data_IF_120897912144
#
_entry.id   IF_120897912144
#
_cell.length_a   1.000
_cell.length_b   1.000
_cell.length_c   1.000
_cell.angle_alpha   90.00
_cell.angle_beta   90.00
_cell.angle_gamma   90.00
#
_symmetry.space_group_name_H-M   'P 1'
#
loop_
_entity.id
_entity.type
_entity.pdbx_description
1 polymer ?
#
# COMPACT_ATOMS: atom_id res chain seq x y z
N UNK A 1 17.50 -8.71 -3.49
CA UNK A 1 18.08 -7.66 -3.10
C UNK A 1 17.28 -6.77 -1.67
N UNK A 2 17.85 -6.33 -1.09
CA UNK A 2 17.19 -6.32 0.61
C UNK A 2 17.22 -4.60 -0.21
N UNK A 3 16.41 -4.15 1.31
CA UNK A 3 16.09 -2.80 1.18
C UNK A 3 17.29 -1.72 1.18
N UNK A 4 17.73 -0.47 0.73
CA UNK A 4 19.06 -0.12 0.39
C UNK A 4 19.31 0.98 2.52
N UNK A 5 18.18 0.52 3.08
CA UNK A 5 18.50 1.91 4.09
C UNK A 5 18.12 1.07 5.19
N UNK A 6 17.73 0.24 5.38
CA UNK A 6 17.37 -0.39 7.04
C UNK A 6 16.31 0.40 7.89
N UNK A 7 15.11 0.64 6.47
CA UNK A 7 14.22 1.03 7.10
C UNK A 7 12.84 0.22 6.44
N UNK A 8 12.13 -0.58 6.96
CA UNK A 8 10.80 -0.42 6.63
C UNK A 8 10.57 0.67 5.25
N UNK A 9 10.76 -0.42 3.70
CA UNK A 9 10.39 0.67 2.05
C UNK A 9 8.94 -0.42 1.89
N UNK A 10 8.06 0.87 1.67
CA UNK A 10 6.97 0.91 1.39
C UNK A 10 6.62 1.29 0.12
N UNK A 11 6.02 1.06 -0.98
CA UNK A 11 5.25 1.66 -2.15
C UNK A 11 3.58 1.52 -2.00
N UNK A 12 3.22 2.74 -2.15
CA UNK A 12 1.69 3.46 -2.66
C UNK A 12 2.04 3.44 -3.90
N UNK A 13 0.95 2.38 -4.17
CA UNK A 13 0.14 2.16 -5.48
C UNK A 13 -1.54 2.93 -5.64
N UNK A 14 -1.40 4.08 -5.68
CA UNK A 14 -2.54 4.53 -6.07
C UNK A 14 -1.94 5.59 -5.00
N UNK A 15 -1.75 7.37 -5.03
CA UNK A 15 -1.73 8.21 -4.55
C UNK A 15 -2.98 9.32 -4.75
N UNK A 16 -3.92 8.35 -4.41
CA UNK A 16 -5.39 9.45 -4.13
C UNK A 16 -5.68 9.94 -2.74
N UNK A 17 -6.40 10.17 -2.39
CA UNK A 17 -7.21 10.29 -0.43
C UNK A 17 -6.46 9.28 0.52
N UNK A 18 -6.92 8.31 0.19
CA UNK A 18 -7.05 7.01 0.78
C UNK A 18 -5.34 6.80 1.21
N UNK A 19 -4.41 6.08 0.03
CA UNK A 19 -3.12 5.83 0.02
C UNK A 19 -2.40 7.52 0.59
N UNK A 20 -2.36 8.65 -0.20
CA UNK A 20 -1.91 9.21 0.36
C UNK A 20 -1.76 9.84 1.90
N UNK A 21 -2.93 9.91 2.71
CA UNK A 21 -3.22 9.73 4.26
C UNK A 21 -2.22 8.44 5.10
N UNK A 22 -2.39 6.89 4.72
CA UNK A 22 -1.78 5.89 5.26
C UNK A 22 -0.24 6.37 4.71
N UNK A 23 0.20 6.74 3.59
CA UNK A 23 1.96 7.14 3.46
C UNK A 23 2.20 7.93 3.95
N UNK A 24 1.35 9.14 4.15
CA UNK A 24 1.71 9.82 4.84
C UNK A 24 1.74 9.65 6.60
N UNK A 25 0.74 8.83 7.07
CA UNK A 25 1.12 8.37 8.28
C UNK A 25 2.49 7.19 8.97
N UNK A 26 2.70 6.72 7.63
CA UNK A 26 3.40 4.86 7.53
C UNK A 26 4.66 6.14 7.27
N UNK A 27 5.24 7.19 6.87
CA UNK A 27 5.93 8.27 6.68
C UNK A 27 7.05 8.38 8.18
N UNK A 28 5.91 9.44 8.72
CA UNK A 28 5.87 9.63 10.13
C UNK A 28 6.36 8.56 11.08
N UNK A 29 5.50 7.35 10.64
CA UNK A 29 6.00 6.12 11.49
C UNK A 29 7.17 5.50 11.61
N UNK A 30 8.01 6.46 10.20
CA UNK A 30 9.82 5.89 10.09
C UNK A 30 9.70 5.02 9.08
N UNK A 31 8.79 4.72 8.01
CA UNK A 31 9.03 4.24 7.08
C UNK A 31 9.91 4.54 5.63
N UNK A 32 10.37 4.26 4.89
CA UNK A 32 10.52 4.95 3.70
C UNK A 32 9.28 4.64 2.88
N UNK A 33 8.62 5.93 2.51
CA UNK A 33 7.35 5.29 1.44
C UNK A 33 8.06 6.51 0.07
N UNK A 34 7.59 5.41 -1.06
CA UNK A 34 7.55 5.64 -2.26
C UNK A 34 5.98 5.72 -2.97
N UNK A 35 5.63 6.71 -3.48
CA UNK A 35 4.11 7.02 -4.29
C UNK A 35 4.11 6.21 -5.74
N UNK A 36 3.48 5.74 -6.36
CA UNK A 36 2.89 5.66 -7.72
C UNK A 36 2.18 6.67 -8.02
N UNK A 37 1.84 7.68 -8.86
CA UNK A 37 0.36 8.12 -8.83
C UNK A 37 0.75 9.06 -10.56
N UNK A 38 -0.30 8.97 -11.13
CA UNK A 38 -0.76 9.25 -12.67
C UNK A 38 -0.89 10.66 -12.37
N UNK A 39 -2.28 11.35 -11.94
CA UNK A 39 -2.88 12.42 -12.12
C UNK A 39 -2.25 13.30 -11.02
N UNK A 40 -1.77 13.22 -10.11
CA UNK A 40 -1.00 13.35 -9.07
C UNK A 40 0.47 14.44 -9.02
N UNK A 41 0.95 13.27 -10.13
CA UNK A 41 2.80 13.59 -10.16
C UNK A 41 3.04 14.17 -10.36
N UNK A 42 2.79 15.28 -11.09
CA UNK A 42 3.58 16.81 -11.31
C UNK A 42 3.71 17.44 -9.91
N UNK A 43 2.47 17.42 -9.60
CA UNK A 43 2.21 18.34 -8.14
C UNK A 43 3.12 17.82 -7.21
N UNK A 44 3.33 16.56 -6.99
CA UNK A 44 3.40 15.92 -5.64
C UNK A 44 4.51 15.65 -5.62
N UNK A 45 4.93 15.30 -6.60
CA UNK A 45 6.71 16.00 -7.23
C UNK A 45 7.58 16.86 -6.66
N UNK A 46 6.80 18.15 -7.07
CA UNK A 46 7.09 19.37 -6.50
C UNK A 46 6.64 19.47 -5.50
N UNK A 47 5.45 19.75 -4.78
CA UNK A 47 4.80 19.86 -3.62
C UNK A 47 4.55 19.06 -2.65
N UNK A 48 4.99 18.27 -2.67
CA UNK A 48 3.98 17.18 -1.97
C UNK A 48 2.44 17.03 -2.10
N UNK A 49 2.13 16.55 -1.14
CA UNK A 49 0.85 16.34 -0.98
C UNK A 49 0.31 17.24 0.31
N UNK A 50 -0.48 18.06 0.21
CA UNK A 50 -0.99 19.28 0.92
C UNK A 50 -2.26 18.00 2.04
N UNK A 51 -2.12 18.25 3.14
CA UNK A 51 -3.62 17.49 4.17
C UNK A 51 -3.64 18.26 4.79
N UNK A 52 -4.99 18.97 5.16
CA UNK A 52 -5.86 18.87 5.46
C UNK A 52 -6.30 18.12 6.83
N UNK A 53 -5.98 17.85 7.83
CA UNK A 53 -6.89 16.53 8.63
C UNK A 53 -7.39 17.42 10.41
N UNK A 54 -8.36 17.05 10.50
CA UNK A 54 -9.14 16.98 11.41
C UNK A 54 -8.08 15.99 12.61
N UNK A 55 -8.08 15.25 12.68
CA UNK A 55 -7.13 14.55 13.59
C UNK A 55 -5.88 14.64 13.89
N UNK A 56 -5.06 15.37 12.96
CA UNK A 56 -3.70 14.96 12.96
C UNK A 56 -3.11 16.73 12.83
N UNK A 57 -3.99 17.91 12.65
CA UNK A 57 -3.66 18.96 12.21
C UNK A 57 -3.04 19.16 10.55
N UNK A 58 -2.67 20.27 10.06
CA UNK A 58 -2.59 20.21 8.53
C UNK A 58 -0.80 20.30 8.77
N UNK A 59 -0.48 19.42 7.49
CA UNK A 59 0.68 19.09 6.91
C UNK A 59 0.60 18.69 5.57
N UNK A 60 1.86 18.49 5.22
CA UNK A 60 2.24 18.14 4.11
C UNK A 60 3.31 16.84 3.94
N UNK A 61 2.66 15.98 2.93
CA UNK A 61 3.20 15.02 2.90
C UNK A 61 4.08 15.09 1.57
N UNK A 62 5.59 14.44 2.09
CA UNK A 62 6.51 14.36 1.05
C UNK A 62 7.20 13.13 0.72
N UNK A 63 6.50 12.14 0.01
CA UNK A 63 7.46 11.30 0.11
C UNK A 63 8.44 11.06 -0.82
N UNK A 64 9.21 10.11 0.09
CA UNK A 64 10.61 10.03 -0.29
C UNK A 64 11.20 9.69 -1.32
N UNK A 65 10.08 9.15 -2.61
CA UNK A 65 10.33 8.51 -4.23
C UNK A 65 8.85 9.25 -4.69
N UNK A 66 8.66 9.81 -5.78
CA UNK A 66 7.83 9.95 -6.48
C UNK A 66 7.75 9.51 -8.21
N UNK A 67 7.18 8.45 -8.08
CA UNK A 67 7.29 8.00 -9.71
C UNK A 67 5.52 8.25 -10.98
N UNK A 68 5.84 8.52 -12.06
CA UNK A 68 4.56 8.44 -12.72
C UNK A 68 4.23 7.12 -13.11
N UNK A 69 5.31 6.13 -13.06
CA UNK A 69 4.72 4.67 -13.80
C UNK A 69 5.85 3.90 -12.97
N UNK A 70 5.49 2.15 -12.93
CA UNK A 70 6.11 1.26 -12.33
C UNK A 70 7.72 1.21 -13.21
N UNK A 71 7.35 1.70 -14.31
CA UNK A 71 8.43 1.76 -15.23
C UNK A 71 9.82 2.83 -14.81
N UNK A 72 9.17 4.18 -14.69
CA UNK A 72 10.15 5.00 -14.05
C UNK A 72 10.94 4.53 -12.58
N UNK A 73 9.72 4.03 -11.89
CA UNK A 73 9.86 3.32 -10.42
C UNK A 73 11.26 1.99 -10.26
N UNK A 74 11.14 1.56 -11.42
CA UNK A 74 12.05 0.47 -11.79
C UNK A 74 13.14 1.27 -12.47
N UNK A 75 13.59 1.90 -12.99
CA UNK A 75 14.47 2.61 -13.85
C UNK A 75 15.65 3.56 -12.81
N UNK A 76 14.56 3.81 -11.89
CA UNK A 76 15.57 5.05 -10.32
C UNK A 76 15.45 4.49 -9.63
N UNK A 77 15.10 3.29 -9.19
CA UNK A 77 15.05 2.18 -7.63
C UNK A 77 15.92 1.15 -8.22
N UNK A 78 17.19 0.95 -7.15
CA UNK A 78 18.09 0.03 -7.19
C UNK A 78 17.69 -0.56 -6.43
N UNK A 79 16.07 -0.89 -5.55
CA UNK A 79 15.72 -1.66 -4.79
C UNK A 79 14.22 -2.29 -4.84
N UNK A 80 13.67 -3.17 -3.93
CA UNK A 80 12.04 -3.54 -3.55
C UNK A 80 11.68 -3.21 -2.38
N UNK A 81 10.60 -3.11 -2.15
CA UNK A 81 9.98 -2.66 -1.07
C UNK A 81 9.57 -4.08 -0.25
N UNK A 82 9.31 -3.48 0.75
CA UNK A 82 8.97 -4.76 1.83
C UNK A 82 7.38 -5.02 1.61
N UNK A 83 6.39 -3.69 1.93
CA UNK A 83 5.01 -3.77 1.34
C UNK A 83 4.79 -3.12 0.15
N UNK A 84 3.61 -3.32 -0.60
CA UNK A 84 3.24 -2.47 -1.51
C UNK A 84 1.57 -2.70 -1.29
N UNK A 85 1.27 -1.55 -1.09
CA UNK A 85 0.01 -0.92 -0.69
C UNK A 85 -0.85 -0.44 -1.95
N UNK A 86 -1.82 -1.17 -2.19
CA UNK A 86 -2.88 -1.07 -3.34
C UNK A 86 -3.88 -0.32 -2.83
N UNK A 87 -3.97 1.22 -2.93
CA UNK A 87 -4.93 2.12 -2.75
C UNK A 87 -5.47 2.02 -3.65
N UNK A 88 -5.74 1.79 -5.21
CA UNK A 88 -6.62 2.23 -5.76
C UNK A 88 -7.92 1.41 -6.38
N UNK A 89 -8.59 2.42 -6.48
CA UNK A 89 -10.29 1.63 -6.54
C UNK A 89 -10.27 0.68 -8.43
N UNK A 90 -10.07 -0.43 -8.16
CA UNK A 90 -10.75 -1.00 -8.97
C UNK A 90 -11.95 -1.61 -8.95
N UNK A 91 -12.38 -1.78 -10.45
CA UNK A 91 -13.77 -2.47 -10.40
C UNK A 91 -13.58 -3.60 -11.09
N UNK A 92 -14.19 -4.86 -10.27
CA UNK A 92 -13.91 -6.07 -11.24
C UNK A 92 -14.74 -6.30 -12.34
N UNK A 93 -15.87 -5.49 -12.46
CA UNK A 93 -16.18 -6.23 -13.61
C UNK A 93 -16.24 -5.49 -14.59
N UNK A 94 -14.65 -4.20 -14.66
CA UNK A 94 -14.12 -3.63 -15.65
C UNK A 94 -12.49 -4.25 -16.49
N UNK A 95 -12.40 -4.82 -15.09
CA UNK A 95 -10.76 -5.68 -15.40
C UNK A 95 -10.25 -6.56 -14.47
N UNK A 96 -9.59 -7.56 -14.41
CA UNK A 96 -8.55 -8.15 -13.72
C UNK A 96 -8.13 -6.95 -12.15
N UNK A 97 -8.71 -6.89 -11.00
CA UNK A 97 -8.14 -5.93 -10.08
C UNK A 97 -6.76 -6.01 -10.18
N UNK A 98 -5.83 -6.95 -10.11
CA UNK A 98 -4.56 -7.94 -10.11
C UNK A 98 -3.50 -6.71 -11.35
N UNK A 99 -4.18 -6.77 -12.16
CA UNK A 99 -3.23 -5.99 -13.33
C UNK A 99 -2.94 -4.37 -13.18
N UNK A 100 -3.61 -3.93 -11.96
CA UNK A 100 -2.80 -2.53 -11.44
C UNK A 100 -1.42 -2.88 -10.77
N UNK A 101 -1.16 -4.48 -10.83
CA UNK A 101 0.34 -4.68 -10.23
C UNK A 101 1.38 -4.93 -11.21
N UNK A 102 0.45 -4.56 -12.48
CA UNK A 102 1.39 -5.65 -13.88
C UNK A 102 2.54 -4.29 -13.99
N UNK A 103 3.73 -5.32 -13.90
CA UNK A 103 5.15 -4.59 -14.27
C UNK A 103 6.02 -3.85 -12.79
N UNK A 104 4.94 -3.76 -11.84
CA UNK A 104 5.17 -3.30 -10.38
C UNK A 104 6.74 -3.95 -10.54
N UNK A 105 7.56 -3.23 -9.48
CA UNK A 105 8.66 -3.95 -8.76
C UNK A 105 8.38 -4.40 -7.31
N UNK A 106 8.07 -5.80 -7.44
CA UNK A 106 7.31 -6.73 -6.92
C UNK A 106 8.48 -8.00 -6.86
N UNK A 107 9.16 -8.23 -5.62
CA UNK A 107 10.30 -9.13 -5.25
C UNK A 107 9.37 -10.35 -4.86
N UNK A 108 9.51 -12.05 -4.90
CA UNK A 108 9.56 -13.02 -3.67
C UNK A 108 9.46 -12.69 -1.71
N UNK A 109 10.15 -11.47 -1.60
CA UNK A 109 9.91 -10.78 -0.19
C UNK A 109 8.42 -10.04 0.06
N UNK A 110 8.71 -8.81 -1.11
CA UNK A 110 7.60 -7.95 -0.75
C UNK A 110 6.19 -8.77 -0.51
N UNK A 111 5.59 -8.20 0.57
CA UNK A 111 4.43 -8.21 0.99
C UNK A 111 3.18 -7.19 0.09
N UNK A 112 1.86 -7.67 -0.72
CA UNK A 112 1.18 -6.78 -0.79
C UNK A 112 -0.01 -7.05 -0.10
N UNK A 113 -0.27 -5.18 0.41
CA UNK A 113 -1.40 -4.92 1.64
C UNK A 113 -2.14 -4.41 0.74
N UNK A 114 -3.89 -4.89 0.43
CA UNK A 114 -4.55 -4.83 -0.67
C UNK A 114 -5.62 -3.94 0.70
N UNK A 115 -5.37 -2.60 0.60
CA UNK A 115 -6.55 -1.77 1.26
C UNK A 115 -7.37 -0.71 -0.19
N UNK A 116 -8.30 -1.84 -0.38
CA UNK A 116 -9.35 -1.54 -1.06
C UNK A 116 -11.21 -1.86 -0.76
N UNK A 117 -12.00 -1.03 -0.96
CA UNK A 117 -13.41 -1.56 -0.66
C UNK A 117 -13.69 -2.38 -2.37
N UNK A 118 -13.65 -3.89 -1.58
CA UNK A 118 -14.07 -4.56 -3.12
C UNK A 118 -14.29 -6.06 -2.22
N UNK A 119 -15.12 -6.62 -2.54
CA UNK A 119 -15.52 -8.15 -2.35
C UNK A 119 -14.77 -9.21 -3.31
N UNK A 120 -14.11 -10.29 -2.70
CA UNK A 120 -13.03 -11.30 -2.79
C UNK A 120 -12.09 -11.08 -4.15
N UNK A 121 -11.50 -9.88 -3.69
CA UNK A 121 -10.65 -9.29 -4.71
C UNK A 121 -9.45 -10.09 -4.16
N UNK A 122 -9.01 -10.61 -3.63
CA UNK A 122 -7.73 -11.22 -2.75
C UNK A 122 -7.25 -12.30 -4.09
N UNK A 123 -8.53 -13.16 -4.09
CA UNK A 123 -8.48 -14.38 -5.12
C UNK A 123 -7.10 -13.97 -6.48
N UNK A 124 -8.06 -12.67 -7.23
CA UNK A 124 -6.80 -12.01 -8.37
C UNK A 124 -5.78 -12.46 -8.00
N UNK A 125 -5.37 -11.49 -6.90
CA UNK A 125 -4.04 -10.81 -6.43
C UNK A 125 -3.30 -12.49 -6.17
N UNK A 126 -4.14 -13.67 -5.00
CA UNK A 126 -3.12 -14.67 -5.68
C UNK A 126 -2.75 -15.41 -6.04
N UNK A 127 -4.08 -15.60 -7.83
CA UNK A 127 -3.42 -15.91 -8.63
C UNK A 127 -2.34 -15.23 -9.40
N UNK A 128 -2.14 -14.05 -9.23
CA UNK A 128 -0.72 -13.01 -10.22
C UNK A 128 0.37 -13.28 -9.67
N UNK A 129 0.24 -13.59 -8.33
CA UNK A 129 1.21 -13.03 -6.93
C UNK A 129 1.38 -14.49 -6.07
N UNK A 130 1.40 -15.42 -6.74
CA UNK A 130 1.20 -17.15 -5.67
C UNK A 130 2.27 -16.70 -4.89
N UNK A 131 3.12 -16.41 -5.04
CA UNK A 131 4.66 -16.43 -3.80
C UNK A 131 4.56 -15.45 -2.88
N UNK A 132 3.56 -13.92 -3.07
CA UNK A 132 3.72 -13.03 -2.14
C UNK A 132 2.36 -13.58 -0.98
N UNK A 133 3.07 -12.71 0.35
CA UNK A 133 2.41 -12.59 1.23
C UNK A 133 0.94 -11.47 0.82
N UNK A 134 -0.01 -12.00 0.86
CA UNK A 134 -1.28 -10.76 0.65
C UNK A 134 -1.66 -10.87 2.05
N UNK A 135 -1.90 -9.08 2.38
CA UNK A 135 -2.57 -8.71 3.21
C UNK A 135 -3.67 -8.38 3.20
N UNK A 136 -5.16 -8.32 3.26
CA UNK A 136 -6.29 -8.04 3.17
C UNK A 136 -6.43 -7.19 4.32
N UNK A 137 -6.59 -6.00 4.31
CA UNK A 137 -7.32 -4.84 4.75
C UNK A 137 -8.20 -4.28 3.89
N UNK A 138 -9.24 -3.53 5.44
CA UNK A 138 -10.40 -2.39 5.54
C UNK A 138 -10.27 -1.33 6.25
N UNK A 139 -10.07 -0.51 5.08
CA UNK A 139 -9.98 1.28 5.66
C UNK A 139 -11.13 1.58 6.32
N UNK A 140 -11.30 2.03 7.74
CA UNK A 140 -12.04 2.94 8.10
C UNK A 140 -11.62 4.51 8.18
N UNK A 141 -12.26 5.40 7.20
CA UNK A 141 -11.46 6.65 7.09
C UNK A 141 -12.46 7.50 5.97
N UNK A 142 -12.16 8.96 6.71
CA UNK A 142 -13.21 9.86 6.25
C UNK A 142 -12.12 10.67 5.25
N UNK A 143 -11.88 10.31 4.03
CA UNK A 143 -10.84 11.47 3.00
C UNK A 143 -11.14 11.49 2.04
N UNK A 144 -11.59 12.75 1.17
CA UNK A 144 -11.36 13.14 -0.38
C UNK A 144 -10.47 13.96 -1.06
N UNK A 145 -9.97 14.02 -1.85
CA UNK A 145 -8.81 14.49 -2.79
C UNK A 145 -9.88 15.52 -3.34
N UNK A 146 -9.80 17.11 -2.90
CA UNK A 146 -10.24 18.34 -3.60
C UNK A 146 -9.84 18.56 -4.91
N UNK A 147 -8.50 18.85 -4.71
CA UNK A 147 -8.03 19.04 -5.89
C UNK A 147 -6.41 17.96 -6.08
N UNK A 148 -5.75 18.62 -7.20
CA UNK A 148 -4.39 17.19 -7.69
C UNK A 148 -4.18 17.66 -6.55
N UNK A 149 -3.47 16.45 -6.30
CA UNK A 149 -2.44 16.74 -4.57
C UNK A 149 -3.31 17.22 -3.06
N UNK A 150 -3.83 17.77 -3.19
CA UNK A 150 -5.20 18.21 -1.63
C UNK A 150 -5.81 17.33 -1.44
N UNK A 151 -5.63 17.14 -0.16
CA UNK A 151 -6.42 15.97 0.80
C UNK A 151 -6.68 16.57 1.66
N UNK A 152 -8.32 16.42 1.90
CA UNK A 152 -8.87 16.50 3.23
C UNK A 152 -9.08 15.08 4.06
N UNK A 153 -9.01 14.92 4.93
CA UNK A 153 -8.98 14.27 6.03
C UNK A 153 -9.78 14.51 7.96
N UNK A 154 -10.85 14.06 7.88
CA UNK A 154 -11.29 14.36 8.96
C UNK A 154 -10.77 13.59 10.39
N UNK A 155 -11.96 13.03 10.99
CA UNK A 155 -11.63 12.66 12.18
C UNK A 155 -10.98 10.93 12.38
N UNK A 156 -11.92 10.26 11.40
CA UNK A 156 -11.39 8.95 11.30
C UNK A 156 -10.32 8.11 11.02
N UNK A 157 -9.94 7.12 11.43
CA UNK A 157 -8.72 6.77 10.65
C UNK A 157 -8.38 5.56 11.75
N UNK A 158 -8.78 4.07 10.70
CA UNK A 158 -8.58 2.95 11.40
C UNK A 158 -7.99 1.96 10.16
N UNK A 159 -7.17 1.04 10.64
CA UNK A 159 -6.94 -0.06 9.12
C UNK A 159 -6.95 -1.58 9.98
N UNK A 160 -7.87 -2.60 9.67
CA UNK A 160 -8.57 -3.89 9.87
C UNK A 160 -7.52 -4.85 9.18
N UNK A 161 -6.54 -5.32 9.51
CA UNK A 161 -6.04 -6.22 8.40
C UNK A 161 -5.57 -7.75 8.62
N UNK A 162 -5.21 -8.26 7.88
CA UNK A 162 -4.75 -10.04 8.10
C UNK A 162 -4.16 -11.19 7.21
N UNK A 163 -3.15 -11.80 7.25
CA UNK A 163 -3.22 -12.07 5.86
C UNK A 163 -4.17 -13.37 6.04
N UNK A 164 -4.18 -13.12 4.01
CA UNK A 164 -5.32 -13.45 2.89
C UNK A 164 -4.90 -15.00 3.32
N UNK A 165 -5.45 -16.31 3.28
CA UNK A 165 -5.58 -17.45 3.40
C UNK A 165 -6.32 -17.88 2.50
N UNK A 166 -6.17 -18.42 0.70
CA UNK A 166 -7.02 -18.91 0.43
C UNK A 166 -7.58 -20.02 0.39
N UNK A 167 -8.92 -20.03 0.39
CA UNK A 167 -9.64 -21.31 0.78
C UNK A 167 -9.59 -22.53 -0.25
N UNK A 168 -9.08 -23.36 0.94
CA UNK A 168 -8.56 -24.78 0.38
C UNK A 168 -9.94 -25.62 0.39
N UNK A 169 -10.45 -25.11 -0.85
CA UNK A 169 -11.38 -26.01 -1.80
C UNK A 169 -11.08 -27.03 -2.35
N UNK A 170 -11.12 -28.23 -2.07
CA UNK A 170 -10.71 -29.58 -2.48
C UNK A 170 -9.10 -29.40 -3.09
N UNK A 171 -7.90 -29.90 -2.10
CA UNK A 171 -7.17 -31.00 -2.24
C UNK A 171 -6.80 -31.38 -0.57
N UNK A 172 -7.37 -32.26 0.21
CA UNK A 172 -7.26 -32.95 1.08
C UNK A 172 -5.24 -33.78 0.42
N UNK A 173 -4.01 -33.40 1.31
CA UNK A 173 -2.88 -34.03 1.12
C UNK A 173 -1.86 -32.78 0.43
N UNK A 174 -1.34 -31.78 1.31
CA UNK A 174 -0.16 -31.89 1.77
C UNK A 174 0.15 -30.68 2.50
N UNK A 175 0.31 -31.45 3.93
CA UNK A 175 0.76 -30.64 5.33
C UNK A 175 2.55 -29.63 4.71
N UNK A 176 1.97 -28.76 3.87
CA UNK A 176 3.26 -27.72 3.89
C UNK A 176 3.00 -26.47 4.94
N UNK A 177 3.63 -26.12 6.11
CA UNK A 177 3.15 -25.41 6.75
C UNK A 177 3.47 -23.77 6.41
N UNK A 178 2.58 -23.30 5.86
CA UNK A 178 2.44 -21.85 5.58
C UNK A 178 3.35 -20.95 6.66
N UNK A 179 4.43 -20.57 6.40
CA UNK A 179 5.27 -20.06 7.41
C UNK A 179 4.86 -19.01 7.95
N UNK A 180 4.46 -19.02 9.24
CA UNK A 180 3.97 -18.17 9.80
C UNK A 180 4.50 -16.52 10.79
N UNK A 181 4.03 -15.58 9.17
CA UNK A 181 4.54 -14.89 9.14
C UNK A 181 4.38 -13.56 10.22
N UNK A 182 4.47 -14.07 10.83
CA UNK A 182 3.69 -13.19 12.77
C UNK A 182 4.49 -11.73 12.28
N UNK A 183 5.90 -11.71 11.94
CA UNK A 183 6.82 -10.56 12.00
C UNK A 183 6.97 -9.37 11.27
N UNK A 184 5.86 -9.72 9.76
CA UNK A 184 5.38 -9.06 8.80
C UNK A 184 4.36 -8.08 8.91
N UNK A 185 3.17 -8.89 9.51
CA UNK A 185 2.40 -8.26 10.78
C UNK A 185 2.75 -7.32 11.79
N UNK A 186 3.35 -7.77 12.38
CA UNK A 186 4.10 -7.28 13.66
C UNK A 186 4.56 -5.83 13.31
N UNK A 187 5.58 -5.53 12.48
CA UNK A 187 6.75 -4.34 11.46
C UNK A 187 5.51 -3.97 10.42
N UNK A 188 4.45 -4.10 9.83
CA UNK A 188 3.61 -3.66 9.42
C UNK A 188 2.48 -2.55 10.88
N UNK A 189 1.94 -3.26 11.61
CA UNK A 189 1.59 -2.83 12.79
C UNK A 189 2.18 -1.92 13.63
N UNK A 190 3.31 -2.16 14.05
CA UNK A 190 4.24 -1.18 14.77
C UNK A 190 4.66 0.32 13.50
N UNK A 191 4.52 0.32 12.74
CA UNK A 191 4.42 1.72 11.76
C UNK A 191 3.04 1.99 12.00
N UNK A 192 2.37 1.38 11.68
CA UNK A 192 1.03 2.40 11.84
C UNK A 192 0.64 2.68 12.73
N UNK A 193 0.57 2.25 13.97
CA UNK A 193 0.79 2.77 15.58
C UNK A 193 1.97 3.72 15.79
N UNK A 194 3.15 3.74 15.73
CA UNK A 194 3.96 4.91 15.66
C UNK A 194 3.54 5.83 14.65
N UNK A 195 2.61 5.87 13.80
CA UNK A 195 2.28 6.94 12.39
C UNK A 195 1.04 7.15 12.68
N UNK A 196 0.38 6.77 14.53
CA UNK A 196 -0.78 7.11 14.86
C UNK A 196 -2.34 6.65 13.44
N UNK A 197 -2.10 5.56 13.14
CA UNK A 197 -3.20 5.03 12.07
C UNK A 197 -3.33 3.57 12.15
N UNK A 198 -2.80 2.94 13.15
CA UNK A 198 -3.43 1.72 13.21
C UNK A 198 -4.75 1.24 13.61
#
# INVERSE_FOLDING_TARGET
>A
MASKSGKTSVLIVGGGALGSVFGWRLQLGGCLVSVVCRSNYEIVKNNGFQIESGKFGNGVFSPDHVFSSFNAAIAESNFYYDYIMVCTKTLPNISNPANVLMGSPINENSAIVLIQNGIDIEQYFHEAFPTNILISAIAYIDTKQTESGVIVHGEAISLQYGVFIPDQTETRHSTSSVPTNNSILETLEKHLIAGNSG
#
